data_IF_355595192502
#
_entry.id   IF_355595192502
#
_cell.length_a   1.000
_cell.length_b   1.000
_cell.length_c   1.000
_cell.angle_alpha   90.00
_cell.angle_beta   90.00
_cell.angle_gamma   90.00
#
_symmetry.space_group_name_H-M   'P 1'
#
loop_
_entity.id
_entity.type
_entity.pdbx_description
1 polymer ?
#
# COMPACT_ATOMS: atom_id res chain seq x y z
N UNK A 1 18.62 -37.33 -9.49
CA UNK A 1 17.76 -36.60 -9.13
C UNK A 1 17.52 -36.14 -8.00
N UNK A 2 17.84 -36.96 -7.01
CA UNK A 2 17.36 -37.11 -5.38
C UNK A 2 18.06 -36.19 -4.64
N UNK A 3 19.64 -35.78 -5.16
CA UNK A 3 20.57 -34.81 -4.33
C UNK A 3 20.30 -32.97 -4.81
N UNK A 4 19.09 -33.10 -5.10
CA UNK A 4 18.78 -31.60 -5.57
C UNK A 4 17.31 -31.20 -4.69
N UNK A 5 16.69 -32.18 -4.31
CA UNK A 5 15.21 -32.02 -3.84
C UNK A 5 15.98 -31.80 -2.26
N UNK A 6 17.01 -32.79 -1.68
CA UNK A 6 17.71 -32.25 -0.51
C UNK A 6 18.18 -30.96 -0.66
N UNK A 7 18.92 -30.68 -1.05
CA UNK A 7 19.31 -29.39 -1.30
C UNK A 7 18.82 -28.01 -1.47
N UNK A 8 17.67 -28.26 -1.72
CA UNK A 8 16.54 -27.45 -2.31
C UNK A 8 15.45 -26.96 -0.62
N UNK A 9 15.36 -28.39 -0.01
CA UNK A 9 14.98 -28.26 1.15
C UNK A 9 15.85 -28.07 2.41
N UNK A 10 17.09 -28.10 2.31
CA UNK A 10 17.83 -27.62 3.25
C UNK A 10 18.17 -26.07 3.30
N UNK A 11 17.96 -25.65 2.43
CA UNK A 11 18.27 -23.88 1.83
C UNK A 11 17.20 -23.68 2.04
N UNK A 12 15.89 -23.48 2.02
CA UNK A 12 14.72 -23.53 2.26
C UNK A 12 14.44 -23.51 4.04
N UNK A 13 14.91 -24.56 4.33
CA UNK A 13 14.65 -24.97 6.29
C UNK A 13 15.81 -23.73 7.24
N UNK A 14 16.77 -23.74 6.67
CA UNK A 14 18.04 -22.87 6.91
C UNK A 14 18.04 -21.18 6.41
N UNK A 15 16.96 -20.99 5.53
CA UNK A 15 16.11 -19.47 5.42
C UNK A 15 15.13 -19.50 6.65
N UNK A 16 14.66 -20.21 6.34
CA UNK A 16 13.08 -20.18 7.54
C UNK A 16 13.80 -19.97 9.47
N UNK A 17 14.91 -20.23 9.80
CA UNK A 17 15.67 -20.23 10.74
C UNK A 17 15.89 -19.09 11.17
N UNK A 18 16.49 -18.13 10.01
CA UNK A 18 17.04 -17.22 10.16
C UNK A 18 15.84 -16.33 10.20
N UNK A 19 14.77 -16.35 9.61
CA UNK A 19 13.22 -16.04 9.27
C UNK A 19 12.81 -15.88 10.82
N UNK A 20 12.72 -16.75 11.77
CA UNK A 20 12.38 -17.06 12.81
C UNK A 20 12.77 -16.21 13.95
N UNK A 21 13.96 -15.35 13.67
CA UNK A 21 14.33 -14.49 14.79
C UNK A 21 14.18 -12.79 14.53
N UNK A 22 13.95 -12.74 13.24
CA UNK A 22 14.15 -11.08 12.56
C UNK A 22 12.79 -10.32 13.58
N UNK A 23 13.46 -9.12 14.34
CA UNK A 23 12.20 -8.49 14.79
C UNK A 23 12.39 -7.27 14.37
N UNK A 24 11.14 -6.25 14.31
CA UNK A 24 10.75 -5.46 13.86
C UNK A 24 11.80 -4.24 14.25
N UNK A 25 12.57 -3.53 13.23
CA UNK A 25 13.44 -2.52 13.40
C UNK A 25 13.34 -0.48 13.22
N UNK A 26 13.41 -0.05 14.14
CA UNK A 26 13.74 1.47 13.66
C UNK A 26 14.00 1.51 12.62
N UNK A 27 13.30 2.54 11.64
CA UNK A 27 13.74 2.83 10.45
C UNK A 27 13.41 3.41 8.97
N UNK A 28 14.13 3.96 8.35
CA UNK A 28 13.33 4.35 6.86
C UNK A 28 12.65 3.37 5.94
N UNK A 29 11.97 3.22 5.54
CA UNK A 29 11.31 2.24 4.45
C UNK A 29 11.05 3.37 2.92
N UNK A 30 11.31 2.03 1.84
CA UNK A 30 10.65 2.60 0.90
C UNK A 30 10.45 1.26 -0.14
N UNK A 31 9.82 1.72 -0.53
CA UNK A 31 8.56 0.32 -0.93
C UNK A 31 7.86 0.76 -2.49
N UNK A 32 7.89 -0.62 -3.30
CA UNK A 32 7.23 -0.26 -4.41
C UNK A 32 5.93 -1.29 -4.17
N UNK A 33 4.72 -0.07 -5.07
CA UNK A 33 3.53 -0.99 -5.32
C UNK A 33 2.99 -1.58 -6.63
N UNK A 34 2.33 -2.90 -5.93
CA UNK A 34 2.15 -3.61 -7.20
C UNK A 34 0.85 -3.78 -7.19
N UNK A 35 0.20 -3.25 -6.41
CA UNK A 35 -1.27 -3.82 -5.95
C UNK A 35 -2.00 -2.80 -7.42
N UNK A 36 -3.59 -2.24 -6.28
CA UNK A 36 -4.49 -2.00 -7.19
C UNK A 36 -5.31 -0.96 -6.16
N UNK A 37 -4.67 0.69 -6.44
CA UNK A 37 -5.63 1.31 -5.74
C UNK A 37 -6.39 2.40 -6.87
N UNK A 38 -7.59 2.08 -6.44
CA UNK A 38 -8.69 2.69 -7.28
C UNK A 38 -9.58 3.46 -7.43
N UNK A 39 -10.24 4.22 -7.93
CA UNK A 39 -10.96 5.20 -7.87
C UNK A 39 -12.47 4.89 -8.30
N UNK A 40 -13.67 4.48 -7.17
CA UNK A 40 -14.87 3.80 -7.39
C UNK A 40 -15.57 5.22 -7.15
N UNK A 41 -16.42 4.97 -7.87
CA UNK A 41 -18.01 5.32 -7.82
C UNK A 41 -18.69 4.93 -6.41
N UNK A 42 -19.15 6.34 -5.41
CA UNK A 42 -19.83 5.71 -4.02
C UNK A 42 -20.99 5.01 -3.97
N UNK A 43 -21.70 5.93 -5.38
CA UNK A 43 -23.45 5.27 -4.77
C UNK A 43 -23.65 3.95 -5.91
N UNK A 44 -23.00 3.97 -7.06
CA UNK A 44 -22.89 2.54 -7.94
C UNK A 44 -22.20 1.22 -7.94
N UNK A 45 -20.52 1.64 -7.07
CA UNK A 45 -19.43 0.66 -7.44
C UNK A 45 -19.10 0.55 -8.01
N UNK A 46 -19.42 1.57 -9.16
CA UNK A 46 -18.43 1.49 -11.01
C UNK A 46 -17.05 1.86 -10.24
N UNK A 47 -16.27 1.10 -10.92
CA UNK A 47 -14.83 1.03 -11.15
C UNK A 47 -14.32 2.07 -11.99
N UNK A 48 -13.25 3.12 -11.78
CA UNK A 48 -12.97 4.49 -12.74
C UNK A 48 -11.42 3.80 -13.62
N UNK A 49 -11.00 2.58 -13.01
CA UNK A 49 -9.74 2.27 -13.34
C UNK A 49 -9.57 1.63 -14.72
N UNK A 50 -8.93 2.11 -15.71
CA UNK A 50 -8.40 1.32 -16.89
C UNK A 50 -7.61 0.65 -16.50
N UNK A 51 -6.22 1.38 -16.21
CA UNK A 51 -4.81 0.98 -15.86
C UNK A 51 -4.00 1.42 -14.90
N UNK A 52 -3.67 0.01 -14.85
CA UNK A 52 -2.34 0.86 -13.56
C UNK A 52 -1.00 1.23 -14.10
N UNK A 53 -0.46 2.53 -13.67
CA UNK A 53 0.86 3.24 -14.12
C UNK A 53 2.19 2.31 -12.84
N UNK A 54 1.86 3.08 -11.49
CA UNK A 54 2.20 1.98 -10.94
C UNK A 54 2.36 3.07 -9.33
N UNK A 55 2.71 2.77 -7.66
CA UNK A 55 3.01 3.45 -7.03
C UNK A 55 4.30 3.49 -6.37
N UNK A 56 4.15 3.90 -5.05
CA UNK A 56 5.35 4.08 -3.72
C UNK A 56 5.10 3.84 -2.47
N UNK A 57 5.62 3.83 -1.72
CA UNK A 57 5.18 3.45 -0.91
C UNK A 57 6.73 3.75 0.20
N UNK A 58 6.79 5.09 1.24
CA UNK A 58 7.47 5.56 2.35
C UNK A 58 7.05 5.21 3.88
N UNK A 59 7.54 4.93 4.60
CA UNK A 59 7.09 4.98 6.10
C UNK A 59 8.45 5.39 6.75
N UNK A 60 8.18 6.01 8.22
CA UNK A 60 9.21 5.59 9.40
C UNK A 60 8.44 5.18 10.16
N UNK A 61 9.51 3.47 10.54
CA UNK A 61 9.07 2.72 11.62
C UNK A 61 9.88 2.78 13.14
N UNK A 62 8.57 2.65 14.03
CA UNK A 62 9.19 3.65 15.51
C UNK A 62 9.05 1.61 15.78
N UNK A 63 9.84 0.85 16.64
CA UNK A 63 9.90 -0.12 17.61
C UNK A 63 8.94 0.12 18.63
N UNK A 64 7.94 -0.54 19.27
CA UNK A 64 7.54 -0.64 20.40
C UNK A 64 7.95 -1.96 20.93
N UNK A 65 8.38 -2.27 21.74
CA UNK A 65 9.19 -3.73 22.11
C UNK A 65 9.70 -4.95 21.28
N UNK A 66 9.44 -6.02 21.78
CA UNK A 66 9.94 -6.77 20.62
C UNK A 66 8.05 -7.79 19.81
N UNK A 67 7.37 -6.99 20.38
CA UNK A 67 5.94 -7.71 19.28
C UNK A 67 5.33 -6.15 18.65
N UNK A 68 5.67 -5.40 18.96
CA UNK A 68 4.89 -4.10 17.97
C UNK A 68 5.91 -3.18 17.37
N UNK A 69 5.05 -2.74 16.54
CA UNK A 69 5.73 -1.25 16.14
C UNK A 69 4.57 -0.22 15.14
N UNK A 70 4.99 0.60 15.34
CA UNK A 70 4.07 2.17 14.70
C UNK A 70 4.75 2.75 13.87
N UNK A 71 4.29 3.15 12.34
CA UNK A 71 4.56 3.86 11.34
C UNK A 71 4.70 4.70 10.82
N UNK A 72 4.82 5.81 10.76
CA UNK A 72 4.45 6.83 9.65
C UNK A 72 4.16 6.76 8.17
N UNK A 73 3.38 6.65 7.95
CA UNK A 73 3.42 6.38 6.32
C UNK A 73 3.04 7.50 5.19
N UNK A 74 3.39 7.42 4.37
CA UNK A 74 2.86 8.13 3.14
C UNK A 74 2.77 7.03 1.46
N UNK A 75 2.28 7.13 1.03
CA UNK A 75 2.04 6.67 -0.41
C UNK A 75 1.27 7.32 -1.89
N UNK A 76 1.64 7.10 -2.69
CA UNK A 76 1.25 7.74 -3.53
C UNK A 76 1.59 6.88 -5.04
N UNK A 77 0.08 6.92 -5.76
CA UNK A 77 -0.44 5.81 -6.78
C UNK A 77 -1.04 6.66 -8.19
N UNK A 78 -0.27 6.38 -9.09
CA UNK A 78 -1.14 6.69 -10.12
C UNK A 78 -2.03 5.78 -11.07
N UNK A 79 -3.18 5.83 -11.68
CA UNK A 79 -3.78 5.13 -12.77
C UNK A 79 -4.48 5.89 -13.76
N UNK A 80 -4.68 4.88 -15.08
CA UNK A 80 -5.20 5.87 -15.66
C UNK A 80 -6.86 4.95 -15.50
N UNK A 81 -7.87 6.34 -15.86
CA UNK A 81 -9.45 5.65 -15.75
C UNK A 81 -10.15 7.08 -16.58
N UNK A 82 -11.12 6.74 -16.59
CA UNK A 82 -12.12 7.04 -17.32
C UNK A 82 -13.69 7.51 -16.59
N UNK A 83 -13.97 8.46 -16.33
CA UNK A 83 -15.13 9.28 -16.12
C UNK A 83 -16.16 9.23 -16.64
N UNK A 84 -17.24 8.52 -16.26
CA UNK A 84 -18.69 8.37 -17.50
C UNK A 84 -19.30 9.70 -17.25
N UNK A 85 -19.36 10.47 -16.38
CA UNK A 85 -19.42 12.33 -17.03
C UNK A 85 -18.14 13.48 -17.41
N UNK A 86 -16.89 13.13 -17.60
CA UNK A 86 -16.57 14.03 -18.06
C UNK A 86 -15.23 13.29 -18.37
N UNK A 87 -15.38 12.79 -19.77
CA UNK A 87 -14.03 12.47 -20.48
C UNK A 87 -12.82 12.71 -21.02
N UNK A 88 -12.38 14.27 -20.17
CA UNK A 88 -11.25 14.93 -19.81
C UNK A 88 -10.63 13.97 -19.34
N UNK A 89 -10.89 13.28 -18.26
CA UNK A 89 -9.93 13.16 -17.47
C UNK A 89 -9.54 11.62 -17.85
N UNK A 90 -7.98 12.00 -17.98
CA UNK A 90 -7.24 10.24 -18.39
C UNK A 90 -6.63 9.47 -17.11
N UNK A 91 -6.38 10.75 -16.63
CA UNK A 91 -5.83 9.68 -15.32
C UNK A 91 -5.88 10.19 -13.91
N UNK A 92 -5.65 9.81 -12.77
CA UNK A 92 -5.94 10.21 -11.89
C UNK A 92 -4.68 9.77 -11.04
N UNK A 93 -4.13 10.39 -9.61
CA UNK A 93 -3.30 9.82 -8.73
C UNK A 93 -4.11 10.42 -7.32
N UNK A 94 -3.51 8.82 -6.85
CA UNK A 94 -4.23 8.59 -5.16
C UNK A 94 -3.38 8.62 -4.36
N UNK A 95 -3.90 8.44 -2.95
CA UNK A 95 -2.39 7.72 -1.84
C UNK A 95 -3.01 8.01 -0.54
N UNK A 96 -2.55 8.24 0.09
CA UNK A 96 -2.83 7.70 1.66
C UNK A 96 -1.28 8.52 2.33
N UNK A 97 -1.61 9.32 3.74
CA UNK A 97 -1.27 10.26 4.30
C UNK A 97 -1.62 9.38 5.90
N UNK A 98 -1.02 9.05 6.66
CA UNK A 98 -1.55 8.53 7.79
C UNK A 98 -0.28 7.36 8.33
N UNK A 99 -0.69 6.83 9.70
CA UNK A 99 0.27 5.61 10.72
C UNK A 99 -0.46 4.38 10.92
N UNK A 100 0.50 3.37 10.82
CA UNK A 100 0.07 2.04 10.94
C UNK A 100 0.83 1.42 12.25
N UNK A 101 -0.22 0.99 13.09
CA UNK A 101 -0.04 -0.14 13.87
C UNK A 101 0.45 -1.72 13.61
N UNK A 102 1.46 -2.21 13.50
CA UNK A 102 1.70 -3.94 13.28
C UNK A 102 2.40 -4.52 14.91
N UNK A 103 1.71 -5.69 14.72
CA UNK A 103 1.77 -6.65 15.64
C UNK A 103 2.52 -7.91 14.77
N UNK A 104 3.87 -8.64 15.58
CA UNK A 104 4.48 -9.35 15.28
C UNK A 104 4.91 -10.49 15.17
N UNK A 105 5.24 -11.55 14.76
CA UNK A 105 5.49 -12.84 15.29
C UNK A 105 6.61 -13.23 14.41
N UNK A 106 8.19 -13.13 14.81
CA UNK A 106 8.82 -13.09 13.81
C UNK A 106 9.15 -12.01 12.81
N UNK A 107 9.16 -12.79 11.76
CA UNK A 107 9.46 -12.26 10.66
C UNK A 107 8.11 -11.34 10.41
N UNK A 108 7.02 -12.31 10.55
CA UNK A 108 5.71 -12.07 10.27
C UNK A 108 4.96 -10.50 10.92
N UNK A 109 4.09 -10.10 9.98
CA UNK A 109 3.43 -9.32 11.12
C UNK A 109 1.71 -8.49 10.06
N UNK A 110 0.91 -8.56 11.49
CA UNK A 110 -0.68 -8.18 11.03
C UNK A 110 -0.43 -7.05 11.09
N UNK A 111 -0.85 -5.74 10.19
CA UNK A 111 -1.08 -4.52 10.40
C UNK A 111 -2.79 -3.72 10.39
N UNK A 112 -2.59 -2.76 11.01
CA UNK A 112 -4.01 -1.84 10.85
C UNK A 112 -3.60 -1.02 10.57
N UNK A 113 -3.83 0.16 9.60
CA UNK A 113 -3.71 1.69 9.62
C UNK A 113 -5.06 2.70 9.14
N UNK A 114 -4.34 4.18 9.38
CA UNK A 114 -5.77 4.97 9.24
C UNK A 114 -5.31 6.55 8.76
N UNK A 115 -5.83 6.93 8.16
CA UNK A 115 -5.23 8.31 7.53
C UNK A 115 -6.09 9.15 6.72
N UNK A 116 -5.48 9.85 6.23
CA UNK A 116 -6.11 10.88 5.20
C UNK A 116 -6.40 10.27 3.47
N UNK A 117 -6.82 9.93 3.27
CA UNK A 117 -6.72 9.29 1.82
C UNK A 117 -6.97 10.90 0.60
N UNK A 118 -6.14 10.60 -0.34
CA UNK A 118 -6.41 11.74 -1.22
C UNK A 118 -6.76 11.04 -2.57
N UNK A 119 -7.74 11.69 -3.67
CA UNK A 119 -7.48 11.66 -4.84
C UNK A 119 -7.53 12.97 -5.40
N UNK A 120 -7.21 13.08 -7.15
CA UNK A 120 -6.98 14.06 -7.89
C UNK A 120 -7.12 13.39 -9.57
N UNK A 121 -8.18 14.03 -10.24
CA UNK A 121 -7.98 13.80 -11.49
C UNK A 121 -7.54 14.42 -12.54
N UNK A 122 -6.57 14.14 -13.44
CA UNK A 122 -5.72 14.81 -14.30
C UNK A 122 -6.13 14.49 -15.82
N UNK A 123 -6.49 15.80 -16.61
CA UNK A 123 -6.88 16.41 -17.93
C UNK A 123 -5.76 16.05 -18.97
N UNK A 124 -4.77 17.06 -18.34
CA UNK A 124 -3.20 17.40 -18.75
C UNK A 124 -2.47 17.51 -17.47
N UNK A 125 -1.01 17.93 -18.08
CA UNK A 125 0.12 18.56 -17.11
C UNK A 125 -0.57 19.83 -16.01
N UNK A 126 -1.57 20.61 -17.06
CA UNK A 126 -1.82 21.92 -16.37
C UNK A 126 -3.18 21.82 -15.80
N UNK A 127 -3.70 21.03 -15.97
CA UNK A 127 -5.44 21.14 -15.33
C UNK A 127 -5.73 19.65 -14.79
N UNK A 128 -6.36 19.69 -13.93
CA UNK A 128 -6.34 18.67 -12.08
C UNK A 128 -7.88 19.27 -12.15
N UNK A 129 -8.25 18.45 -11.66
CA UNK A 129 -9.72 18.67 -10.36
C UNK A 129 -9.44 19.23 -8.93
N UNK A 130 -8.23 19.52 -9.04
CA UNK A 130 -7.76 19.48 -7.36
C UNK A 130 -7.65 18.30 -6.64
N UNK A 131 -7.14 18.34 -5.53
CA UNK A 131 -7.00 17.14 -4.47
C UNK A 131 -7.56 17.48 -3.23
N UNK A 132 -8.47 16.29 -3.43
CA UNK A 132 -9.60 15.98 -2.40
C UNK A 132 -9.24 14.78 -1.82
N UNK A 133 -9.75 15.12 -0.03
CA UNK A 133 -9.34 14.17 1.00
C UNK A 133 -10.50 13.43 1.37
N UNK A 134 -10.20 12.86 2.35
CA UNK A 134 -11.16 11.68 3.04
C UNK A 134 -10.38 11.07 3.72
N UNK A 135 -11.25 10.53 5.01
CA UNK A 135 -10.35 9.65 6.07
C UNK A 135 -10.48 8.40 5.21
N UNK A 136 -9.58 7.35 5.69
CA UNK A 136 -10.00 6.12 5.82
C UNK A 136 -9.14 4.83 6.75
N UNK A 137 -9.28 3.34 5.80
CA UNK A 137 -8.34 2.80 7.12
C UNK A 137 -8.16 1.92 6.57
N UNK A 138 -7.02 0.75 6.48
CA UNK A 138 -6.93 -0.59 6.03
C UNK A 138 -6.99 -1.52 6.57
N UNK A 139 -5.88 -2.57 6.39
CA UNK A 139 -5.26 -3.90 7.23
C UNK A 139 -4.30 -4.77 6.28
N UNK A 140 -3.42 -5.07 6.68
CA UNK A 140 -2.40 -5.62 6.28
C UNK A 140 -1.88 -6.96 6.77
N UNK A 141 -0.75 -7.76 5.90
CA UNK A 141 -0.56 -8.92 6.70
C UNK A 141 1.03 -8.74 5.80
N UNK A 142 2.10 -9.07 6.61
CA UNK A 142 3.58 -9.55 5.51
C UNK A 142 4.75 -10.34 6.24
N UNK A 143 5.83 -10.16 5.61
CA UNK A 143 6.48 -10.46 6.24
C UNK A 143 8.25 -9.50 5.71
N UNK A 144 8.86 -9.10 6.93
CA UNK A 144 10.07 -8.79 6.87
C UNK A 144 11.16 -9.46 7.02
N UNK A 145 12.11 -9.17 6.88
CA UNK A 145 13.58 -10.08 7.26
C UNK A 145 14.64 -9.24 7.96
N UNK A 146 15.31 -9.58 8.56
CA UNK A 146 16.62 -9.00 9.35
C UNK A 146 17.09 -7.97 8.24
N UNK A 147 17.18 -8.42 6.80
CA UNK A 147 17.80 -7.19 6.10
C UNK A 147 17.55 -5.99 5.49
N UNK A 148 16.05 -6.23 5.91
CA UNK A 148 15.19 -5.18 5.65
C UNK A 148 14.25 -5.34 4.59
N UNK A 149 13.98 -6.21 3.63
CA UNK A 149 13.76 -6.57 2.71
C UNK A 149 12.02 -7.18 3.20
N UNK A 150 11.13 -6.35 2.67
CA UNK A 150 9.74 -6.59 3.23
C UNK A 150 8.82 -6.99 1.78
N UNK A 151 7.89 -7.70 2.28
CA UNK A 151 7.01 -7.79 1.13
C UNK A 151 5.12 -8.02 1.95
N UNK A 152 4.67 -6.95 1.49
CA UNK A 152 3.27 -7.43 2.28
C UNK A 152 2.09 -6.93 1.38
N UNK A 153 1.34 -7.43 1.99
CA UNK A 153 -0.39 -7.17 1.45
C UNK A 153 -1.39 -6.11 1.96
N UNK A 154 -2.16 -5.32 1.13
CA UNK A 154 -3.02 -4.83 2.40
C UNK A 154 -4.08 -4.74 1.42
N UNK A 155 -5.22 -4.38 2.68
CA UNK A 155 -6.67 -4.23 1.75
C UNK A 155 -7.16 -3.01 2.55
N UNK A 156 -7.41 -1.58 1.68
CA UNK A 156 -8.08 -0.63 2.20
C UNK A 156 -8.80 -0.19 1.39
N UNK A 157 -9.56 1.12 2.04
CA UNK A 157 -10.57 1.67 1.75
C UNK A 157 -10.80 3.42 2.48
N UNK A 158 -11.04 4.29 1.54
CA UNK A 158 -11.41 5.65 2.09
C UNK A 158 -12.76 5.63 2.60
N UNK A 159 -13.58 6.52 3.18
CA UNK A 159 -14.80 7.17 3.03
C UNK A 159 -14.84 7.82 1.76
N UNK A 160 -16.17 8.47 1.72
CA UNK A 160 -16.73 9.62 0.53
C UNK A 160 -15.40 10.72 0.38
N UNK A 161 -15.24 10.99 -1.25
CA UNK A 161 -14.43 11.93 -1.25
C UNK A 161 -15.78 12.88 -2.32
N UNK A 162 -15.66 13.79 -1.79
CA UNK A 162 -16.46 14.72 -2.72
C UNK A 162 -16.05 15.65 -3.63
N UNK A 163 -16.48 15.95 -4.78
CA UNK A 163 -15.95 16.56 -5.96
C UNK A 163 -16.86 17.73 -6.39
N UNK A 164 -16.66 18.90 -6.53
CA UNK A 164 -17.68 19.79 -6.73
C UNK A 164 -18.83 19.55 -8.38
N UNK A 165 -18.04 19.01 -9.18
CA UNK A 165 -18.39 18.59 -10.52
C UNK A 165 -18.20 17.04 -10.94
N UNK A 166 -18.33 16.27 -10.26
CA UNK A 166 -18.37 14.90 -10.17
C UNK A 166 -18.38 13.98 -9.34
N UNK A 167 -19.29 12.59 -9.54
CA UNK A 167 -19.74 12.07 -8.49
C UNK A 167 -18.93 11.71 -7.93
N UNK A 168 -19.34 11.46 -6.23
CA UNK A 168 -18.97 10.94 -5.07
C UNK A 168 -18.28 9.82 -5.29
N UNK A 169 -16.85 9.85 -4.97
CA UNK A 169 -15.75 8.59 -5.16
C UNK A 169 -15.59 8.06 -3.80
N UNK A 170 -14.76 7.13 -3.58
CA UNK A 170 -13.67 6.48 -2.82
C UNK A 170 -12.57 5.92 -3.56
N UNK A 171 -11.67 6.07 -2.57
CA UNK A 171 -10.20 5.05 -3.04
C UNK A 171 -10.45 3.59 -2.25
N UNK A 172 -10.30 2.61 -3.08
CA UNK A 172 -10.06 1.06 -2.38
C UNK A 172 -9.08 0.55 -3.40
N UNK A 173 -9.06 -0.40 -2.18
CA UNK A 173 -8.03 -1.34 -3.69
C UNK A 173 -7.25 -2.47 -2.69
N UNK A 174 -6.84 -3.16 -3.04
CA UNK A 174 -5.93 -4.52 -2.93
C UNK A 174 -4.49 -4.06 -3.20
N UNK A 175 -3.52 -3.86 -2.51
CA UNK A 175 -2.26 -3.97 -2.79
C UNK A 175 -1.11 -4.35 -2.25
N UNK A 176 0.10 -5.07 -3.13
CA UNK A 176 0.96 -5.48 -3.07
C UNK A 176 2.18 -4.73 -2.81
N UNK A 177 3.07 -4.92 -2.10
CA UNK A 177 4.32 -4.11 -1.30
C UNK A 177 5.61 -4.45 -1.25
N UNK A 178 6.41 -4.72 -2.49
CA UNK A 178 7.65 -5.03 -2.11
C UNK A 178 8.87 -3.39 -1.44
N UNK A 179 9.55 -3.89 -0.69
CA UNK A 179 10.69 -2.92 -0.57
C UNK A 179 11.52 -3.54 0.50
N UNK A 180 12.30 -2.14 0.66
CA UNK A 180 13.69 -2.43 1.76
C UNK A 180 13.35 -0.97 2.74
N UNK A 181 13.67 -1.40 4.28
CA UNK A 181 13.43 -0.49 5.57
C UNK A 181 15.31 -0.41 5.78
N UNK A 182 15.68 0.84 5.63
CA UNK A 182 17.30 1.14 6.29
C UNK A 182 17.08 0.90 7.78
N UNK A 183 18.02 0.17 8.58
CA UNK A 183 17.29 -0.06 10.39
C UNK A 183 18.88 0.72 10.49
#
# INVERSE_FOLDING_TARGET
MKLNVIFLFTVVLTSWTSILHARPGDGLGLFLDFGQLKAVNNDTGTEYQTSKIGGVQYDYQFTLGDSFSFSLLGTEFSGKGVLPVNTKYEYYKAGIIGAELRAWMGPLFIGVHGGQYYLTWIESLSSYSGIKWSSGSGWGLGIEGESGWSLSWYNEKSEKIAFDDLPEQRVEGKRIILGYRWR
#
